data_IF_653633891819
#
_entry.id   IF_653633891819
#
_cell.length_a   1.000
_cell.length_b   1.000
_cell.length_c   1.000
_cell.angle_alpha   90.00
_cell.angle_beta   90.00
_cell.angle_gamma   90.00
#
_symmetry.space_group_name_H-M   'P 1'
#
loop_
_entity.id
_entity.type
_entity.pdbx_description
1 polymer ?
#
# COMPACT_ATOMS: atom_id res chain seq x y z
N UNK A 1 5.71 -36.07 41.83
CA UNK A 1 5.74 -35.03 41.99
C UNK A 1 7.17 -34.59 42.06
N UNK A 2 7.98 -35.09 43.19
CA UNK A 2 9.49 -34.49 43.06
C UNK A 2 10.52 -34.78 42.04
N UNK A 3 10.51 -35.88 41.04
CA UNK A 3 10.95 -35.84 39.75
C UNK A 3 11.32 -34.63 38.81
N UNK A 4 9.17 -34.33 38.57
CA UNK A 4 9.12 -33.14 37.77
C UNK A 4 9.90 -32.22 38.63
N UNK A 5 10.06 -31.63 39.74
CA UNK A 5 10.50 -30.45 40.39
C UNK A 5 12.12 -30.26 40.74
N UNK A 6 12.86 -31.29 40.39
CA UNK A 6 14.36 -31.91 39.78
C UNK A 6 14.99 -31.38 38.48
N UNK A 7 13.82 -32.09 37.93
CA UNK A 7 13.98 -32.02 36.31
C UNK A 7 13.63 -30.20 36.08
N UNK A 8 12.91 -29.82 36.16
CA UNK A 8 12.39 -28.51 36.41
C UNK A 8 13.52 -27.26 36.95
N UNK A 9 13.99 -27.60 38.21
CA UNK A 9 15.67 -27.15 38.69
C UNK A 9 16.37 -26.96 37.48
N UNK A 10 16.81 -28.35 37.09
CA UNK A 10 18.13 -28.83 36.94
C UNK A 10 17.91 -28.47 35.48
N UNK A 11 16.84 -27.80 34.71
CA UNK A 11 16.65 -27.37 33.44
C UNK A 11 16.36 -25.65 33.10
N UNK A 12 16.41 -24.68 34.56
CA UNK A 12 15.82 -23.69 35.11
C UNK A 12 17.55 -23.35 35.47
N UNK A 13 18.43 -24.20 35.92
CA UNK A 13 19.35 -24.08 36.25
C UNK A 13 20.37 -23.94 34.53
N UNK A 14 20.24 -25.36 34.21
CA UNK A 14 21.07 -24.80 32.87
C UNK A 14 20.94 -24.06 32.17
N UNK A 15 19.64 -23.28 32.23
CA UNK A 15 18.88 -22.11 31.36
C UNK A 15 19.33 -20.85 31.92
N UNK A 16 19.85 -20.83 32.92
CA UNK A 16 20.50 -19.63 33.49
C UNK A 16 22.35 -19.93 33.57
N UNK A 17 22.80 -20.50 33.10
CA UNK A 17 24.08 -20.68 33.22
C UNK A 17 24.63 -20.94 31.46
N UNK A 18 23.54 -20.63 30.39
CA UNK A 18 23.54 -20.53 29.35
C UNK A 18 22.99 -19.47 28.37
N UNK A 19 22.47 -18.55 29.56
CA UNK A 19 22.19 -17.04 29.30
C UNK A 19 23.10 -16.14 29.25
N UNK A 20 22.90 -15.87 27.74
CA UNK A 20 24.08 -14.27 27.27
C UNK A 20 23.16 -13.75 26.82
N UNK A 21 23.32 -12.21 27.29
CA UNK A 21 22.75 -11.07 26.59
C UNK A 21 23.09 -10.90 24.92
N UNK A 22 22.26 -10.74 24.24
CA UNK A 22 22.06 -10.28 23.12
C UNK A 22 22.43 -8.76 22.54
N UNK A 23 23.79 -8.49 21.90
CA UNK A 23 24.45 -7.36 21.94
C UNK A 23 23.41 -6.15 21.38
N UNK A 24 22.82 -6.95 20.25
CA UNK A 24 21.89 -5.56 19.61
C UNK A 24 21.07 -5.10 19.77
N UNK A 25 20.62 -5.39 21.29
CA UNK A 25 19.95 -4.93 22.70
C UNK A 25 20.55 -3.48 23.03
N UNK A 26 19.96 -2.31 22.40
CA UNK A 26 20.80 -1.21 22.64
C UNK A 26 21.31 -0.96 23.80
N UNK A 27 21.06 -0.83 24.95
CA UNK A 27 21.43 -1.18 26.82
C UNK A 27 22.73 -1.98 26.80
N UNK A 28 22.44 -2.81 25.94
CA UNK A 28 23.65 -4.26 26.13
C UNK A 28 24.80 -3.45 25.08
N UNK A 29 24.64 -3.26 24.13
CA UNK A 29 25.73 -2.62 23.38
C UNK A 29 26.47 -1.24 24.27
N UNK A 30 25.17 -0.43 24.61
CA UNK A 30 26.14 0.51 25.16
C UNK A 30 26.96 0.46 26.57
N UNK A 31 26.75 -0.28 27.04
CA UNK A 31 27.32 -1.23 28.43
C UNK A 31 28.57 -1.31 27.89
N UNK A 32 28.81 -2.50 26.66
CA UNK A 32 29.85 -3.07 25.67
C UNK A 32 30.71 -1.93 25.74
N UNK A 33 30.28 -0.65 24.99
CA UNK A 33 30.94 0.37 24.86
C UNK A 33 31.81 1.13 26.14
N UNK A 34 31.22 0.92 27.37
CA UNK A 34 31.85 1.25 28.43
C UNK A 34 33.64 0.93 28.39
N UNK A 35 33.41 -0.49 28.62
CA UNK A 35 34.94 -0.95 27.88
C UNK A 35 35.99 -0.09 27.17
N UNK A 36 36.87 0.60 27.99
CA UNK A 36 37.22 1.16 26.49
C UNK A 36 38.58 0.66 25.54
N UNK A 37 38.68 -1.04 26.17
CA UNK A 37 39.35 -1.83 25.08
C UNK A 37 38.16 -2.23 23.84
N UNK A 38 37.39 -2.65 24.30
CA UNK A 38 36.08 -3.64 23.61
C UNK A 38 35.77 -2.27 22.48
N UNK A 39 35.66 -0.74 23.07
CA UNK A 39 35.12 0.37 21.97
C UNK A 39 36.45 0.96 21.37
N UNK A 40 37.83 0.65 22.06
CA UNK A 40 38.65 1.08 20.69
C UNK A 40 39.02 0.02 19.68
N UNK A 41 38.87 -1.49 19.66
CA UNK A 41 39.19 -2.56 19.11
C UNK A 41 37.62 -2.21 17.61
N UNK A 42 36.44 -2.08 18.37
CA UNK A 42 35.65 -1.79 17.69
C UNK A 42 35.67 -0.55 16.32
N UNK A 43 36.13 0.77 17.19
CA UNK A 43 36.46 1.95 16.69
C UNK A 43 37.90 1.90 15.56
N UNK A 44 38.81 0.53 15.86
CA UNK A 44 39.87 0.48 15.09
C UNK A 44 39.38 0.20 14.01
N UNK A 45 38.51 -1.16 13.58
CA UNK A 45 37.78 -1.48 12.78
C UNK A 45 37.21 -0.58 11.67
N UNK A 46 36.55 0.50 12.06
CA UNK A 46 35.38 1.38 11.76
C UNK A 46 36.35 2.15 11.16
N UNK A 47 37.46 2.48 11.46
CA UNK A 47 38.00 3.81 11.39
C UNK A 47 39.49 2.75 10.46
N UNK A 48 39.39 1.87 10.03
CA UNK A 48 40.52 1.01 9.42
C UNK A 48 42.08 1.01 9.88
N UNK A 49 41.98 1.24 11.26
CA UNK A 49 43.17 1.93 11.73
C UNK A 49 43.49 0.85 12.65
N UNK A 50 45.27 0.80 13.56
CA UNK A 50 45.65 0.07 14.47
C UNK A 50 44.74 0.36 15.86
N UNK A 51 44.47 -0.20 16.66
CA UNK A 51 43.82 -0.12 18.41
C UNK A 51 45.17 0.83 18.84
N UNK A 52 46.38 0.63 18.22
CA UNK A 52 47.48 1.56 19.10
C UNK A 52 47.37 3.39 18.66
N UNK A 53 46.65 3.42 16.82
CA UNK A 53 46.66 4.44 16.53
C UNK A 53 45.28 5.31 16.79
N UNK A 54 44.47 4.40 17.45
CA UNK A 54 42.88 4.65 18.23
C UNK A 54 43.25 5.39 19.36
N UNK A 55 44.21 4.69 19.88
CA UNK A 55 44.86 5.50 21.45
C UNK A 55 43.87 5.75 22.45
N UNK A 56 43.33 6.22 23.58
CA UNK A 56 42.53 6.07 24.15
C UNK A 56 41.66 6.88 23.88
N UNK A 57 40.25 6.24 24.28
CA UNK A 57 39.27 7.12 24.11
C UNK A 57 38.10 7.75 24.56
N UNK A 58 37.42 8.42 25.19
CA UNK A 58 36.71 9.09 26.02
C UNK A 58 34.88 9.56 25.54
N UNK A 59 34.16 8.78 26.11
CA UNK A 59 32.74 8.84 26.34
C UNK A 59 32.22 10.28 26.75
N UNK A 60 31.64 10.89 26.34
CA UNK A 60 31.26 12.19 25.81
C UNK A 60 29.65 12.11 26.36
N UNK A 61 29.21 13.96 26.97
CA UNK A 61 27.34 13.41 26.52
C UNK A 61 26.91 13.32 25.97
N UNK A 62 25.66 12.15 26.06
CA UNK A 62 24.80 11.77 24.60
C UNK A 62 23.83 13.02 24.48
N UNK A 63 24.04 14.33 24.95
CA UNK A 63 23.61 15.11 24.53
C UNK A 63 24.24 16.17 23.61
N UNK A 64 23.67 16.72 22.36
CA UNK A 64 24.15 17.22 21.76
C UNK A 64 23.53 19.06 22.66
N UNK A 65 24.53 20.08 22.38
CA UNK A 65 23.95 21.26 22.96
C UNK A 65 22.81 21.88 22.21
N UNK A 66 21.57 22.44 22.48
CA UNK A 66 21.25 23.31 21.89
C UNK A 66 21.47 25.12 22.08
N UNK A 67 21.00 25.74 20.65
CA UNK A 67 21.64 27.10 20.74
C UNK A 67 20.27 27.55 21.12
N UNK A 68 19.27 27.26 21.06
CA UNK A 68 17.91 28.13 21.62
C UNK A 68 17.04 26.90 21.75
N UNK A 69 15.62 27.54 22.65
CA UNK A 69 15.27 26.24 22.82
C UNK A 69 14.16 25.36 21.74
N UNK A 70 13.58 26.68 20.69
CA UNK A 70 13.47 25.71 19.68
C UNK A 70 14.06 24.89 18.70
N UNK A 71 15.40 24.73 19.17
CA UNK A 71 16.26 23.81 18.65
C UNK A 71 15.87 22.60 18.59
N UNK A 72 15.80 21.20 18.01
CA UNK A 72 15.69 20.09 18.09
C UNK A 72 17.17 19.20 18.80
N UNK A 73 16.88 18.68 19.93
CA UNK A 73 17.76 18.26 20.44
C UNK A 73 18.39 16.88 20.01
N UNK A 74 19.69 17.38 19.80
CA UNK A 74 20.46 15.38 19.53
C UNK A 74 20.21 14.76 20.31
N UNK A 75 19.98 13.60 21.03
CA UNK A 75 20.09 12.54 21.56
C UNK A 75 21.15 11.30 20.61
N UNK A 76 22.51 11.45 21.69
CA UNK A 76 23.10 10.24 20.94
C UNK A 76 23.37 8.44 21.33
N UNK A 77 23.19 7.95 21.28
CA UNK A 77 23.43 6.57 21.98
C UNK A 77 25.03 6.14 22.64
N UNK A 78 25.51 6.39 21.32
CA UNK A 78 27.71 6.22 22.30
C UNK A 78 28.35 7.28 21.67
N UNK A 79 28.69 8.26 22.43
CA UNK A 79 29.41 9.55 21.78
C UNK A 79 30.52 9.28 22.16
N UNK A 80 31.59 9.41 21.35
CA UNK A 80 33.17 9.56 21.45
C UNK A 80 33.85 10.11 20.93
N UNK A 81 35.16 10.30 21.85
CA UNK A 81 36.36 11.66 21.05
C UNK A 81 37.38 10.73 20.85
N UNK A 82 38.46 10.76 20.30
CA UNK A 82 39.56 10.04 19.94
C UNK A 82 40.18 11.19 20.49
N UNK A 83 41.85 10.70 20.62
CA UNK A 83 42.71 11.67 21.10
C UNK A 83 43.17 12.65 19.81
N UNK A 84 42.71 12.33 18.58
CA UNK A 84 43.29 12.78 17.21
C UNK A 84 42.17 13.72 17.06
N UNK A 85 40.88 13.99 17.56
CA UNK A 85 39.96 15.01 17.74
C UNK A 85 39.00 14.46 17.13
N UNK A 86 38.68 13.29 16.42
CA UNK A 86 38.00 12.97 15.88
C UNK A 86 36.61 12.65 17.08
N UNK A 87 35.47 12.56 16.67
CA UNK A 87 34.04 12.77 17.25
C UNK A 87 33.64 11.42 16.46
N UNK A 88 32.89 10.47 17.11
CA UNK A 88 32.46 9.14 16.75
C UNK A 88 30.84 9.23 17.57
N UNK A 89 29.45 9.47 16.47
CA UNK A 89 28.02 8.76 17.10
C UNK A 89 28.28 7.50 16.87
N UNK A 90 27.66 6.49 17.79
CA UNK A 90 27.54 4.98 17.35
C UNK A 90 26.02 4.52 17.96
N UNK A 91 25.19 4.14 16.79
CA UNK A 91 23.75 4.24 17.05
C UNK A 91 23.13 2.73 16.70
N UNK A 92 22.97 2.09 18.01
CA UNK A 92 22.41 0.32 17.65
C UNK A 92 20.73 0.74 17.83
N UNK A 93 20.66 0.28 16.69
CA UNK A 93 18.80 0.62 16.29
C UNK A 93 18.43 -0.81 15.41
N UNK A 94 17.28 -1.56 16.49
CA UNK A 94 16.56 -2.28 16.53
C UNK A 94 15.27 -2.62 15.82
N UNK A 95 14.78 -0.96 15.89
CA UNK A 95 13.21 -0.87 15.25
C UNK A 95 13.50 -0.13 14.07
N UNK A 96 12.81 -0.41 12.98
CA UNK A 96 12.73 0.42 11.73
C UNK A 96 12.19 1.52 11.89
N UNK A 97 13.01 2.52 10.92
CA UNK A 97 12.40 3.66 11.60
C UNK A 97 12.47 4.13 9.50
N UNK A 98 11.57 4.81 9.16
CA UNK A 98 11.22 5.05 7.87
C UNK A 98 12.60 6.44 7.76
N UNK A 99 12.29 7.66 8.34
CA UNK A 99 13.62 8.97 8.41
C UNK A 99 14.77 8.80 8.86
N UNK A 100 15.50 7.32 8.47
CA UNK A 100 17.18 7.15 9.31
C UNK A 100 17.77 8.00 8.70
N UNK A 101 17.82 7.89 7.48
CA UNK A 101 19.21 8.76 6.71
C UNK A 101 19.12 10.63 7.15
N UNK A 102 17.80 11.29 7.34
CA UNK A 102 17.66 12.07 7.55
C UNK A 102 18.06 12.51 9.49
N UNK A 103 17.63 11.72 10.02
CA UNK A 103 18.12 11.80 11.69
C UNK A 103 19.63 11.32 11.13
N UNK A 104 20.10 10.30 10.66
CA UNK A 104 21.77 10.11 11.07
C UNK A 104 22.71 11.35 10.31
N UNK A 105 22.19 12.18 9.14
CA UNK A 105 22.67 13.57 8.86
C UNK A 105 22.27 14.29 9.86
N UNK A 106 21.06 14.76 10.63
CA UNK A 106 21.17 15.81 11.49
C UNK A 106 21.89 15.61 12.40
N UNK A 107 22.04 14.39 12.74
CA UNK A 107 23.00 14.49 14.35
C UNK A 107 24.40 14.55 13.71
N UNK A 108 25.32 13.99 12.53
CA UNK A 108 26.54 13.44 12.28
C UNK A 108 26.69 15.27 12.01
N UNK A 109 25.93 15.92 11.06
CA UNK A 109 26.01 17.83 11.12
C UNK A 109 25.47 18.77 12.25
N UNK A 110 24.89 18.15 13.63
CA UNK A 110 24.85 18.81 14.78
C UNK A 110 26.05 18.45 15.62
N UNK A 111 26.83 17.40 15.46
CA UNK A 111 28.01 17.21 16.15
C UNK A 111 29.17 18.26 15.29
N UNK A 112 29.08 17.84 14.21
CA UNK A 112 30.49 18.60 13.04
C UNK A 112 29.96 20.31 13.72
N UNK A 113 28.66 20.97 13.68
CA UNK A 113 28.64 22.25 13.55
C UNK A 113 28.84 22.69 15.51
N UNK A 114 28.80 21.31 16.28
CA UNK A 114 29.14 21.95 17.73
C UNK A 114 30.17 22.14 18.56
N UNK A 115 31.17 21.55 17.30
CA UNK A 115 32.39 21.65 18.17
C UNK A 115 33.04 23.31 18.02
N UNK A 116 32.62 24.08 17.37
CA UNK A 116 33.22 25.37 17.38
C UNK A 116 31.77 26.50 18.14
N UNK A 117 33.17 27.16 18.86
CA UNK A 117 32.36 28.26 19.69
C UNK A 117 32.85 29.58 18.59
N UNK A 118 31.63 30.89 19.20
CA UNK A 118 32.03 32.09 18.51
C UNK A 118 33.64 32.35 18.26
N UNK A 119 34.14 32.76 17.29
CA UNK A 119 35.32 33.51 17.22
C UNK A 119 36.46 32.77 17.13
N UNK A 120 36.10 31.31 16.96
CA UNK A 120 37.13 30.20 16.45
C UNK A 120 37.54 29.96 15.70
N UNK A 121 38.14 29.49 14.64
CA UNK A 121 38.72 29.61 13.12
C UNK A 121 38.30 28.26 12.50
N UNK A 122 37.86 28.05 11.21
CA UNK A 122 37.22 27.08 10.97
C UNK A 122 38.42 25.54 10.64
N UNK A 123 39.63 26.00 10.39
CA UNK A 123 40.72 24.78 11.03
C UNK A 123 40.59 23.72 12.00
N UNK A 124 40.24 24.37 12.82
CA UNK A 124 39.54 23.61 14.07
C UNK A 124 39.09 22.31 13.90
N UNK A 125 38.03 22.51 12.82
CA UNK A 125 36.99 21.37 12.51
C UNK A 125 37.81 20.17 12.54
N UNK A 126 37.19 19.22 13.36
CA UNK A 126 37.50 17.71 13.21
C UNK A 126 36.77 16.97 12.70
N UNK A 127 37.12 15.53 12.20
CA UNK A 127 36.19 15.25 11.83
C UNK A 127 35.19 14.01 12.38
N UNK A 128 34.34 14.15 11.75
CA UNK A 128 32.77 13.39 12.51
C UNK A 128 32.33 12.45 11.96
N UNK A 129 32.39 10.80 12.62
CA UNK A 129 31.51 9.96 11.94
C UNK A 129 30.00 9.29 12.69
N UNK A 130 29.41 9.20 12.05
CA UNK A 130 27.71 8.80 12.51
C UNK A 130 28.02 7.19 12.04
N UNK A 131 27.94 6.39 12.88
CA UNK A 131 27.93 4.79 12.32
C UNK A 131 26.36 4.16 12.89
N UNK A 132 25.60 3.60 11.86
CA UNK A 132 24.63 3.43 12.24
C UNK A 132 24.47 1.59 12.15
N UNK A 133 24.42 1.24 13.44
CA UNK A 133 24.70 -0.32 13.64
C UNK A 133 22.99 -1.34 13.82
N UNK A 134 22.54 -1.81 12.48
CA UNK A 134 21.03 -1.73 12.11
C UNK A 134 20.74 -3.18 12.03
N UNK A 135 19.70 -3.53 12.90
CA UNK A 135 19.32 -4.72 12.95
C UNK A 135 18.04 -5.45 12.39
N UNK A 136 17.69 -4.67 11.02
CA UNK A 136 16.75 -4.47 10.49
C UNK A 136 17.47 -4.58 8.75
N UNK A 137 16.99 -4.44 7.85
CA UNK A 137 17.25 -4.23 6.06
C UNK A 137 16.60 -2.93 6.04
N UNK A 138 17.34 -1.50 5.71
CA UNK A 138 17.04 -0.35 5.63
C UNK A 138 17.24 -0.08 3.97
N UNK A 139 18.60 -0.70 3.60
CA UNK A 139 18.54 -0.42 1.56
C UNK A 139 18.00 -1.89 0.97
N UNK A 140 16.70 -2.11 0.61
CA UNK A 140 15.57 -3.12 0.13
C UNK A 140 16.45 -3.68 -0.82
N UNK A 141 17.23 -2.76 -1.99
CA UNK A 141 17.95 -2.63 -3.50
C UNK A 141 18.98 -3.76 -3.46
N UNK A 142 19.86 -4.20 -2.90
CA UNK A 142 21.03 -5.02 -2.75
C UNK A 142 21.37 -5.26 -1.30
N UNK A 143 22.39 -6.67 -1.57
CA UNK A 143 22.56 -7.29 -0.25
C UNK A 143 23.82 -6.84 1.00
N UNK A 144 24.79 -5.54 0.62
CA UNK A 144 25.68 -4.82 0.68
C UNK A 144 25.41 -4.55 2.24
N UNK A 145 26.29 -4.82 3.12
CA UNK A 145 26.29 -5.21 4.93
C UNK A 145 26.98 -4.44 5.46
N UNK A 146 27.58 -3.57 4.23
CA UNK A 146 28.98 -2.40 4.92
C UNK A 146 28.63 -1.70 4.09
N UNK A 147 28.33 -0.36 4.43
CA UNK A 147 28.44 1.12 3.42
C UNK A 147 29.22 2.42 4.43
N UNK A 148 30.15 3.44 3.92
CA UNK A 148 30.60 4.39 3.98
C UNK A 148 29.90 5.41 2.28
N UNK A 149 29.81 6.77 3.33
CA UNK A 149 29.09 7.91 2.78
C UNK A 149 29.97 8.76 2.85
N UNK A 150 30.47 9.25 2.07
CA UNK A 150 31.33 10.63 1.92
C UNK A 150 31.05 11.68 1.54
N UNK A 151 31.36 12.66 1.01
CA UNK A 151 31.10 14.19 0.45
C UNK A 151 32.18 14.44 -0.55
N UNK A 152 31.69 13.81 -1.72
CA UNK A 152 32.60 13.78 -3.19
C UNK A 152 31.92 15.11 -4.06
N UNK A 153 32.48 15.74 -5.00
CA UNK A 153 32.28 16.07 -6.07
C UNK A 153 31.34 15.25 -6.89
N UNK A 154 30.39 15.49 -7.16
CA UNK A 154 29.81 15.20 -8.35
C UNK A 154 29.94 14.75 -9.79
N UNK A 155 30.92 15.55 -10.43
CA UNK A 155 31.05 15.87 -11.90
C UNK A 155 32.58 14.77 -11.86
N UNK A 156 33.42 15.05 -11.03
CA UNK A 156 34.46 14.64 -10.68
C UNK A 156 34.95 13.70 -10.31
N UNK A 157 33.94 13.09 -9.26
CA UNK A 157 34.21 11.55 -8.19
C UNK A 157 35.14 11.92 -7.31
N UNK A 158 35.58 13.10 -7.07
CA UNK A 158 36.80 12.94 -6.51
C UNK A 158 36.09 13.80 -4.55
N UNK A 159 36.79 13.32 -3.94
CA UNK A 159 36.82 13.38 -2.27
C UNK A 159 36.94 14.74 -2.00
N UNK A 160 35.99 15.94 -1.87
CA UNK A 160 35.54 16.83 -1.39
C UNK A 160 36.15 17.08 0.02
N UNK A 161 35.77 16.31 0.77
CA UNK A 161 36.01 16.41 2.21
C UNK A 161 35.66 14.86 3.10
N UNK A 162 36.78 14.59 3.87
CA UNK A 162 36.75 13.72 4.85
C UNK A 162 36.01 13.90 6.18
N UNK A 163 35.89 14.98 6.47
CA UNK A 163 35.09 15.58 7.48
C UNK A 163 34.03 14.85 8.54
N UNK A 164 33.10 14.67 7.37
CA UNK A 164 32.11 13.78 7.54
C UNK A 164 31.66 12.59 6.87
N UNK A 165 31.51 11.48 7.66
CA UNK A 165 31.41 10.40 7.33
C UNK A 165 29.92 9.77 7.79
N UNK A 166 29.54 9.03 7.28
CA UNK A 166 28.22 8.21 7.47
C UNK A 166 28.93 6.36 7.12
N UNK A 167 28.58 6.17 8.09
CA UNK A 167 29.01 4.40 8.21
C UNK A 167 27.57 3.65 8.62
N UNK A 168 26.91 2.07 7.63
CA UNK A 168 26.08 2.06 8.03
C UNK A 168 26.17 0.87 7.81
N UNK A 169 25.75 -0.29 9.07
CA UNK A 169 26.36 -1.43 9.03
C UNK A 169 24.92 -2.32 9.44
N UNK A 170 24.19 -3.22 8.27
CA UNK A 170 23.25 -3.92 8.09
C UNK A 170 23.82 -5.27 8.62
N UNK A 171 22.97 -5.40 9.79
CA UNK A 171 23.30 -6.96 10.40
C UNK A 171 22.71 -8.19 10.15
N UNK A 172 21.35 -7.76 9.55
CA UNK A 172 20.32 -8.42 8.38
C UNK A 172 21.10 -9.09 7.35
N UNK A 173 22.11 -8.34 6.53
CA UNK A 173 23.00 -9.05 5.39
C UNK A 173 24.42 -9.35 5.56
N UNK A 174 24.79 -9.89 6.56
CA UNK A 174 25.86 -10.49 6.53
C UNK A 174 25.69 -11.74 6.64
N UNK A 175 27.35 -11.91 5.47
CA UNK A 175 27.02 -13.09 4.57
C UNK A 175 27.21 -14.29 5.79
N UNK A 176 26.74 -15.62 5.72
CA UNK A 176 26.86 -17.03 6.12
C UNK A 176 28.31 -16.95 6.31
N UNK A 177 29.12 -17.32 5.43
CA UNK A 177 30.00 -17.74 4.84
C UNK A 177 31.95 -16.93 5.63
N UNK A 178 30.86 -16.12 5.69
CA UNK A 178 32.46 -15.00 6.30
C UNK A 178 33.09 -15.68 7.86
N UNK A 179 34.34 -16.49 7.77
CA UNK A 179 34.87 -17.25 8.58
C UNK A 179 35.84 -16.35 9.36
N UNK A 180 36.35 -15.12 8.69
CA UNK A 180 37.80 -14.48 10.03
C UNK A 180 37.10 -13.97 10.84
N UNK A 181 38.28 -14.26 11.90
CA UNK A 181 37.74 -13.40 13.13
C UNK A 181 38.31 -12.03 13.33
N UNK A 182 38.57 -11.13 12.19
CA UNK A 182 39.15 -9.97 12.65
C UNK A 182 38.51 -8.63 11.40
N UNK A 183 38.38 -7.82 11.22
CA UNK A 183 37.44 -6.84 10.52
C UNK A 183 36.58 -6.57 10.82
N UNK A 184 35.71 -5.47 10.34
CA UNK A 184 34.22 -4.84 10.88
C UNK A 184 32.87 -5.96 10.52
N UNK A 185 33.38 -7.26 9.76
CA UNK A 185 32.71 -7.80 9.72
C UNK A 185 32.21 -8.82 11.04
N UNK A 186 33.48 -9.16 11.46
CA UNK A 186 33.43 -10.16 12.71
C UNK A 186 32.75 -9.24 13.54
N UNK A 187 32.94 -8.04 14.48
CA UNK A 187 32.18 -7.39 15.24
C UNK A 187 30.55 -6.99 14.88
N UNK A 188 30.25 -7.09 13.16
CA UNK A 188 29.06 -6.82 13.20
C UNK A 188 28.04 -8.19 14.02
N UNK A 189 28.95 -9.57 13.56
CA UNK A 189 28.40 -10.80 13.58
C UNK A 189 28.41 -11.06 15.08
N UNK A 190 29.36 -10.32 15.52
CA UNK A 190 29.31 -10.43 17.21
C UNK A 190 27.97 -9.29 17.79
N UNK A 191 27.53 -8.43 17.31
CA UNK A 191 26.79 -7.45 17.27
C UNK A 191 25.43 -7.85 17.63
N UNK A 192 25.16 -8.89 16.06
CA UNK A 192 23.95 -9.78 15.56
C UNK A 192 23.65 -10.71 16.84
N UNK A 193 24.58 -11.16 17.93
CA UNK A 193 24.28 -11.99 18.79
C UNK A 193 24.38 -13.59 18.15
N UNK A 194 23.65 -14.03 18.68
CA UNK A 194 23.95 -15.90 18.98
C UNK A 194 23.97 -16.92 20.12
N UNK A 195 24.56 -17.92 20.25
CA UNK A 195 24.97 -19.09 21.21
C UNK A 195 25.96 -18.39 21.46
N UNK A 196 26.15 -18.88 22.55
CA UNK A 196 27.37 -18.28 23.60
C UNK A 196 28.50 -18.97 23.31
N UNK A 197 28.58 -20.44 22.57
CA UNK A 197 29.43 -20.85 22.20
C UNK A 197 30.00 -20.37 20.70
N UNK A 198 29.10 -20.02 19.83
CA UNK A 198 29.18 -19.15 18.83
C UNK A 198 30.03 -17.57 18.83
N UNK A 199 29.64 -17.45 19.70
CA UNK A 199 30.29 -15.76 20.13
C UNK A 199 31.60 -16.11 20.72
N UNK A 200 32.06 -16.88 21.83
CA UNK A 200 33.14 -17.53 22.01
C UNK A 200 33.89 -17.96 20.76
N UNK A 201 33.31 -18.78 19.67
CA UNK A 201 33.95 -19.38 18.95
C UNK A 201 34.84 -18.11 17.57
N UNK A 202 33.96 -17.63 17.51
CA UNK A 202 33.98 -16.20 16.87
C UNK A 202 35.03 -14.95 17.63
N UNK A 203 35.20 -15.34 18.33
CA UNK A 203 35.79 -13.85 19.19
C UNK A 203 37.14 -14.56 19.56
N UNK A 204 37.28 -15.91 19.69
CA UNK A 204 38.69 -16.35 19.12
C UNK A 204 40.11 -15.85 18.59
N UNK A 205 41.45 -15.60 18.86
CA UNK A 205 42.07 -14.98 18.04
C UNK A 205 41.98 -13.47 18.29
N UNK A 206 40.93 -13.17 18.13
CA UNK A 206 40.96 -11.19 18.09
C UNK A 206 40.63 -10.52 19.45
N UNK A 207 41.84 -10.53 20.34
CA UNK A 207 41.86 -9.93 21.65
C UNK A 207 40.87 -9.33 22.07
N UNK A 208 40.33 -7.83 21.53
CA UNK A 208 39.03 -7.12 21.79
C UNK A 208 38.11 -7.88 21.42
N UNK A 209 37.87 -8.81 20.57
CA UNK A 209 36.48 -9.30 20.81
C UNK A 209 36.76 -10.11 21.87
N UNK A 210 37.46 -11.23 21.97
CA UNK A 210 37.70 -11.56 23.38
C UNK A 210 37.03 -11.14 24.07
N UNK A 211 38.09 -10.15 24.99
CA UNK A 211 37.45 -9.06 25.90
C UNK A 211 35.74 -8.45 25.73
N UNK A 212 35.38 -7.94 25.06
CA UNK A 212 34.19 -7.75 24.52
C UNK A 212 33.06 -8.92 25.28
N UNK A 213 33.03 -10.09 24.33
CA UNK A 213 32.69 -11.82 25.11
C UNK A 213 32.78 -11.83 26.49
N UNK A 214 34.37 -11.70 27.23
CA UNK A 214 34.36 -11.40 28.21
C UNK A 214 33.51 -10.42 29.33
N UNK A 215 33.10 -9.27 28.85
CA UNK A 215 32.47 -8.51 29.51
C UNK A 215 30.94 -8.51 29.18
N UNK A 216 30.76 -9.42 28.17
CA UNK A 216 29.10 -9.76 28.00
C UNK A 216 28.98 -10.86 28.80
N UNK A 217 29.59 -11.99 29.05
CA UNK A 217 29.30 -12.39 29.84
C UNK A 217 29.45 -12.35 31.39
N UNK A 218 30.08 -11.47 31.77
CA UNK A 218 30.37 -10.84 33.27
C UNK A 218 28.63 -10.07 33.46
N UNK A 219 28.47 -9.57 32.48
CA UNK A 219 27.41 -8.67 32.41
C UNK A 219 25.95 -9.52 32.70
N UNK A 220 26.01 -10.49 31.67
CA UNK A 220 25.13 -11.40 31.63
C UNK A 220 24.96 -12.22 32.66
N UNK A 221 25.76 -12.24 33.78
CA UNK A 221 25.76 -13.54 34.53
C UNK A 221 25.24 -12.11 36.04
N UNK A 222 25.62 -10.91 36.03
CA UNK A 222 25.06 -9.71 36.73
C UNK A 222 23.40 -9.33 37.21
N UNK A 223 22.94 -9.89 38.14
CA UNK A 223 21.04 -9.83 38.63
C UNK A 223 20.73 -8.08 38.02
N UNK A 224 21.24 -6.81 38.40
CA UNK A 224 20.77 -6.01 38.27
C UNK A 224 21.17 -5.53 36.76
N UNK A 225 22.11 -5.57 35.83
CA UNK A 225 22.22 -5.38 34.52
C UNK A 225 21.25 -6.38 33.92
N UNK A 226 21.30 -7.55 34.46
CA UNK A 226 20.04 -8.66 33.77
C UNK A 226 18.47 -8.02 33.76
N UNK A 227 18.40 -7.72 34.93
CA UNK A 227 16.52 -6.94 35.10
C UNK A 227 17.06 -5.33 34.34
N UNK A 228 17.95 -4.81 34.07
CA UNK A 228 18.28 -3.77 33.14
C UNK A 228 17.75 -4.19 31.39
N UNK A 229 18.55 -4.90 30.84
CA UNK A 229 18.66 -5.92 29.55
C UNK A 229 17.03 -6.14 29.65
N UNK A 230 16.46 -7.18 30.55
CA UNK A 230 15.22 -7.67 30.21
C UNK A 230 14.40 -6.81 29.90
N UNK A 231 14.38 -5.69 30.79
CA UNK A 231 13.26 -4.55 30.88
C UNK A 231 13.65 -4.23 29.52
N UNK A 232 14.48 -3.90 29.19
CA UNK A 232 14.73 -3.40 27.91
C UNK A 232 14.33 -3.92 26.46
N UNK A 233 14.94 -5.25 26.67
CA UNK A 233 14.04 -6.42 25.85
C UNK A 233 12.53 -6.72 25.63
N UNK A 234 12.15 -6.33 27.06
CA UNK A 234 10.91 -6.21 26.85
C UNK A 234 9.83 -5.06 26.08
N UNK A 235 10.15 -3.89 26.59
CA UNK A 235 9.93 -3.01 25.72
C UNK A 235 9.99 -2.73 24.45
N UNK A 236 11.18 -2.91 23.97
CA UNK A 236 11.47 -3.85 22.63
C UNK A 236 10.86 -4.01 21.81
N UNK A 237 10.68 -5.75 22.33
CA UNK A 237 9.41 -6.75 21.84
C UNK A 237 8.16 -6.19 21.63
N UNK A 238 7.54 -5.21 22.53
CA UNK A 238 5.86 -4.68 22.24
C UNK A 238 6.22 -3.55 21.34
N UNK A 239 7.18 -2.78 21.42
CA UNK A 239 7.74 -1.49 20.30
C UNK A 239 7.32 -2.55 18.71
N UNK A 240 8.12 -3.81 18.52
CA UNK A 240 8.32 -4.87 17.17
C UNK A 240 6.72 -4.87 17.21
N UNK A 241 6.07 -5.28 18.00
CA UNK A 241 4.46 -6.35 18.45
C UNK A 241 3.62 -4.88 17.40
N UNK A 242 3.81 -3.96 18.09
CA UNK A 242 2.75 -1.90 17.81
C UNK A 242 3.26 -2.58 15.99
N UNK A 243 4.56 -2.29 15.41
CA UNK A 243 4.51 -2.12 14.39
C UNK A 243 4.30 -2.86 13.40
N UNK A 244 4.83 -3.98 13.93
CA UNK A 244 4.12 -5.36 12.92
C UNK A 244 2.43 -5.59 12.98
N UNK A 245 1.48 -4.90 14.06
CA UNK A 245 0.39 -4.49 13.79
C UNK A 245 -0.47 -3.70 12.61
N UNK A 246 0.32 -2.75 13.25
CA UNK A 246 0.38 -1.61 12.35
C UNK A 246 0.74 -1.82 10.66
N UNK A 247 1.68 -2.40 10.15
CA UNK A 247 1.92 -2.96 9.19
C UNK A 247 1.15 -4.04 8.69
N UNK A 248 0.29 -4.74 9.37
CA UNK A 248 -0.74 -5.79 9.13
C UNK A 248 -1.95 -5.46 8.91
N UNK A 249 -2.05 -3.85 9.31
CA UNK A 249 -3.51 -3.32 8.99
C UNK A 249 -3.38 -2.44 7.90
N UNK A 250 -2.14 -1.82 8.25
CA UNK A 250 -2.02 -1.19 6.70
C UNK A 250 -2.41 -2.33 5.28
N UNK A 251 -1.27 -3.01 5.55
CA UNK A 251 -2.21 -4.26 4.38
C UNK A 251 -2.89 -4.68 3.89
N UNK A 252 -4.31 -4.71 5.08
CA UNK A 252 -5.41 -5.22 5.13
C UNK A 252 -6.17 -3.85 4.22
N UNK A 253 -5.69 -2.76 4.72
CA UNK A 253 -6.36 -1.62 4.23
C UNK A 253 -6.09 -1.19 2.61
N UNK A 254 -4.74 -1.69 2.15
CA UNK A 254 -4.27 -1.48 0.99
C UNK A 254 -5.14 -2.58 -0.40
N UNK A 255 -5.54 -4.19 0.66
CA UNK A 255 -5.79 -5.36 -0.06
C UNK A 255 -7.34 -5.15 -0.20
N UNK A 256 -8.35 -4.13 0.91
CA UNK A 256 -9.23 -3.95 1.10
C UNK A 256 -9.81 -2.99 -0.53
N UNK A 257 -8.46 -1.88 -0.59
CA UNK A 257 -8.70 -0.40 -1.33
C UNK A 257 -8.64 -0.99 -2.37
N UNK A 258 -7.42 -2.05 -2.97
CA UNK A 258 -7.77 -2.70 -4.20
C UNK A 258 -8.98 -3.49 -4.79
N UNK A 259 -9.69 -4.05 -3.59
CA UNK A 259 -10.86 -4.97 -3.84
C UNK A 259 -11.94 -3.72 -4.55
N UNK A 260 -11.87 -3.02 -3.60
CA UNK A 260 -13.01 -1.69 -3.93
C UNK A 260 -12.96 -1.22 -5.07
N UNK A 261 -11.85 -0.58 -5.66
CA UNK A 261 -11.31 -0.47 -7.07
C UNK A 261 -11.70 -1.56 -8.08
N UNK A 262 -11.59 -2.78 -7.59
CA UNK A 262 -12.12 -3.81 -8.52
C UNK A 262 -13.77 -3.85 -8.49
N UNK A 263 -14.53 -3.57 -7.60
CA UNK A 263 -16.05 -4.06 -7.96
C UNK A 263 -16.16 -2.41 -8.45
N UNK A 264 -15.63 -1.32 -8.32
CA UNK A 264 -16.16 -0.18 -9.13
C UNK A 264 -16.01 -0.22 -10.20
N UNK A 265 -14.57 -1.07 -11.05
CA UNK A 265 -14.71 -1.16 -12.11
C UNK A 265 -15.90 -1.98 -12.75
N UNK A 266 -16.03 -3.45 -11.80
CA UNK A 266 -16.75 -3.88 -12.31
C UNK A 266 -18.73 -3.52 -12.54
N UNK A 267 -18.96 -2.70 -11.33
CA UNK A 267 -20.01 -1.70 -11.35
C UNK A 267 -20.24 -0.57 -12.11
N UNK A 268 -18.63 -0.37 -12.68
CA UNK A 268 -19.03 0.72 -14.21
C UNK A 268 -19.49 0.12 -15.43
N UNK A 269 -18.73 -0.94 -15.48
CA UNK A 269 -19.46 -1.94 -16.45
C UNK A 269 -20.48 -2.45 -16.54
N UNK A 270 -21.27 -2.70 -15.48
CA UNK A 270 -22.66 -3.37 -15.39
C UNK A 270 -23.93 -1.98 -15.82
N UNK A 271 -23.29 -1.10 -15.13
CA UNK A 271 -23.87 0.24 -15.31
C UNK A 271 -24.33 0.82 -17.13
N UNK A 272 -22.98 0.57 -17.82
CA UNK A 272 -22.66 0.82 -19.27
C UNK A 272 -23.42 -0.08 -19.90
N UNK A 273 -23.33 -1.65 -19.28
CA UNK A 273 -24.41 -2.21 -20.11
C UNK A 273 -25.96 -2.44 -19.87
N UNK A 274 -26.15 -1.25 -18.55
CA UNK A 274 -27.45 -1.13 -18.46
C UNK A 274 -28.46 -0.21 -19.43
N UNK A 275 -26.99 1.30 -19.57
CA UNK A 275 -27.63 2.12 -20.34
C UNK A 275 -27.31 1.26 -21.87
N UNK A 276 -27.34 0.55 -21.96
CA UNK A 276 -27.06 0.28 -23.57
C UNK A 276 -28.63 -0.83 -23.52
N UNK A 277 -28.63 -0.99 -22.37
CA UNK A 277 -30.06 -2.01 -22.65
C UNK A 277 -31.50 -1.08 -21.91
N UNK A 278 -31.02 -0.09 -21.99
CA UNK A 278 -31.94 0.89 -22.02
C UNK A 278 -32.42 1.38 -23.11
N UNK A 279 -31.12 1.80 -23.88
CA UNK A 279 -31.23 2.16 -25.32
C UNK A 279 -31.95 1.66 -26.28
N UNK A 280 -31.51 0.29 -26.67
CA UNK A 280 -32.73 -0.80 -27.09
C UNK A 280 -33.81 -0.90 -26.45
N UNK A 281 -34.24 -0.79 -25.29
CA UNK A 281 -35.56 -0.19 -24.80
C UNK A 281 -36.30 0.70 -25.36
N UNK A 282 -35.73 2.12 -25.61
CA UNK A 282 -36.27 3.42 -26.23
C UNK A 282 -36.59 2.89 -27.53
N UNK A 283 -35.42 2.18 -28.18
CA UNK A 283 -35.71 2.46 -29.37
C UNK A 283 -36.92 1.56 -30.34
N UNK A 284 -37.15 0.72 -29.26
CA UNK A 284 -38.52 -1.07 -28.98
C UNK A 284 -39.33 -0.21 -29.05
N UNK A 285 -39.59 0.74 -27.59
CA UNK A 285 -40.59 1.55 -27.55
C UNK A 285 -41.14 2.06 -28.90
N UNK A 286 -40.02 2.99 -29.22
CA UNK A 286 -40.53 4.13 -30.90
C UNK A 286 -40.86 3.23 -31.49
N UNK A 287 -40.46 2.08 -31.68
CA UNK A 287 -41.60 1.14 -32.72
C UNK A 287 -42.71 0.62 -32.75
N UNK A 288 -42.52 0.39 -31.54
CA UNK A 288 -43.92 -0.13 -31.01
C UNK A 288 -44.82 1.22 -31.19
N UNK A 289 -44.74 2.59 -30.84
CA UNK A 289 -45.46 3.69 -31.23
C UNK A 289 -45.99 4.05 -32.29
N UNK A 290 -44.79 3.83 -33.16
CA UNK A 290 -45.31 3.71 -34.93
C UNK A 290 -45.86 2.52 -35.26
N UNK A 291 -46.21 1.20 -34.69
CA UNK A 291 -46.78 0.29 -35.06
C UNK A 291 -48.80 0.69 -34.83
N UNK A 292 -48.35 1.51 -33.55
CA UNK A 292 -49.69 1.67 -32.95
C UNK A 292 -50.36 2.25 -33.82
N UNK A 293 -49.59 3.58 -34.00
CA UNK A 293 -50.44 4.39 -35.08
C UNK A 293 -50.58 4.33 -36.43
N UNK A 294 -49.88 3.47 -36.98
CA UNK A 294 -50.20 2.54 -38.39
C UNK A 294 -51.27 1.99 -38.23
N UNK A 295 -51.49 0.84 -37.24
CA UNK A 295 -52.72 0.68 -36.75
C UNK A 295 -53.84 1.23 -36.99
N UNK A 296 -54.20 2.18 -36.16
CA UNK A 296 -55.15 3.03 -36.25
C UNK A 296 -55.74 3.27 -37.66
N UNK A 297 -54.34 4.42 -38.18
CA UNK A 297 -55.00 4.43 -39.18
C UNK A 297 -55.42 3.63 -40.31
N UNK A 298 -54.64 2.41 -40.79
CA UNK A 298 -55.48 1.58 -40.94
C UNK A 298 -56.98 1.20 -40.66
N UNK A 299 -57.36 1.49 -38.97
CA UNK A 299 -58.95 0.93 -38.76
C UNK A 299 -59.85 2.39 -38.83
N UNK A 300 -58.99 3.35 -39.31
CA UNK A 300 -60.11 4.52 -39.63
C UNK A 300 -60.63 3.99 -41.16
N UNK A 301 -59.19 4.00 -41.59
CA UNK A 301 -59.63 3.27 -43.64
C UNK A 301 -60.48 2.20 -43.59
N UNK A 302 -60.65 0.97 -42.60
CA UNK A 302 -61.15 -0.15 -42.89
C UNK A 302 -62.49 0.49 -42.24
N UNK A 303 -63.00 1.35 -41.70
CA UNK A 303 -64.03 1.62 -41.12
C UNK A 303 -64.93 2.52 -42.29
N UNK A 304 -63.95 3.47 -42.64
CA UNK A 304 -64.64 4.59 -43.92
C UNK A 304 -64.74 3.25 -45.44
N UNK A 305 -63.83 2.55 -45.50
CA UNK A 305 -64.16 1.10 -46.86
C UNK A 305 -65.59 0.76 -46.56
N UNK A 306 -65.88 0.26 -45.19
CA UNK A 306 -66.90 -0.52 -44.97
C UNK A 306 -68.32 0.53 -45.36
N UNK A 307 -68.27 1.61 -44.63
CA UNK A 307 -68.98 2.99 -44.59
C UNK A 307 -69.36 2.81 -46.08
N UNK A 308 -68.00 2.98 -47.41
CA UNK A 308 -68.64 3.23 -49.12
C UNK A 308 -69.09 1.82 -49.51
N UNK A 309 -69.05 0.77 -49.00
CA UNK A 309 -69.24 -0.30 -49.15
C UNK A 309 -70.84 -0.68 -49.08
N UNK A 310 -70.97 -0.40 -47.74
CA UNK A 310 -73.05 -0.02 -47.15
C UNK A 310 -73.33 0.88 -48.34
N UNK A 311 -72.88 1.63 -48.62
CA UNK A 311 -73.45 2.92 -49.31
C UNK A 311 -73.68 2.54 -51.02
N UNK A 312 -72.55 1.69 -51.48
CA UNK A 312 -72.33 0.87 -52.62
C UNK A 312 -73.35 0.08 -52.86
N UNK A 313 -73.49 -1.00 -51.82
CA UNK A 313 -74.99 -1.77 -51.89
C UNK A 313 -76.17 -1.13 -51.43
N UNK A 314 -76.56 -0.18 -50.91
CA UNK A 314 -77.36 0.14 -51.14
C UNK A 314 -78.48 1.19 -52.33
N UNK A 315 -76.89 1.52 -52.87
CA UNK A 315 -77.19 2.12 -54.44
C UNK A 315 -77.47 1.57 -55.40
N UNK A 316 -76.87 0.03 -54.98
CA UNK A 316 -77.23 -0.93 -56.17
C UNK A 316 -78.36 -1.64 -55.86
N UNK A 317 -79.34 -1.24 -54.67
CA UNK A 317 -79.91 -2.10 -53.96
C UNK A 317 -81.37 -1.07 -54.89
N UNK A 318 -80.96 0.20 -54.55
CA UNK A 318 -82.15 1.16 -55.14
C UNK A 318 -81.81 1.25 -56.97
N UNK A 319 -80.44 0.93 -57.56
CA UNK A 319 -80.79 0.77 -58.72
C UNK A 319 -81.54 -0.29 -59.48
N UNK A 320 -81.12 -1.28 -58.21
CA UNK A 320 -81.71 -2.72 -59.01
C UNK A 320 -83.78 -2.76 -58.92
N UNK A 321 -83.84 -1.70 -57.86
CA UNK A 321 -85.38 -1.27 -57.69
C UNK A 321 -85.92 -0.37 -58.89
N UNK A 322 -85.41 0.17 -59.06
CA UNK A 322 -85.70 1.76 -59.87
C UNK A 322 -85.59 0.65 -61.79
N UNK A 323 -84.62 -0.44 -61.70
CA UNK A 323 -84.70 -0.76 -62.92
C UNK A 323 -85.89 -2.28 -62.68
N UNK A 324 -86.29 -2.25 -61.64
CA UNK A 324 -87.40 -3.43 -62.09
C UNK A 324 -88.82 -2.16 -62.07
N UNK A 325 -88.84 -0.97 -61.30
CA UNK A 325 -89.90 -0.34 -61.62
C UNK A 325 -89.74 0.13 -63.58
N UNK A 326 -88.86 0.67 -64.11
CA UNK A 326 -89.29 1.05 -65.49
C UNK A 326 -89.61 0.03 -65.84
N UNK A 327 -89.08 -1.35 -65.83
CA UNK A 327 -89.39 -2.79 -66.80
C UNK A 327 -90.77 -2.85 -66.50
N UNK A 328 -91.69 -2.55 -65.19
CA UNK A 328 -92.82 -3.13 -65.59
C UNK A 328 -93.67 -1.62 -65.93
N UNK A 329 -93.22 -0.50 -65.78
CA UNK A 329 -93.46 0.54 -67.43
C UNK A 329 -93.41 0.00 -68.41
N UNK A 330 -92.45 -0.22 -69.10
CA UNK A 330 -92.35 -0.32 -69.96
C UNK A 330 -93.27 -1.75 -70.40
N UNK A 331 -93.18 -2.94 -69.67
CA UNK A 331 -94.12 -3.92 -70.39
C UNK A 331 -95.62 -3.39 -70.21
N UNK A 332 -96.01 -2.59 -69.32
CA UNK A 332 -97.17 -1.68 -69.78
C UNK A 332 -97.31 -0.93 -70.74
N UNK A 333 -96.44 -0.31 -71.34
CA UNK A 333 -96.42 0.67 -72.77
C UNK A 333 -96.77 -0.31 -73.68
N UNK A 334 -95.67 -1.31 -73.88
CA UNK A 334 -95.90 -2.52 -74.44
C UNK A 334 -97.22 -3.22 -74.77
N UNK A 335 -98.09 -2.86 -73.55
CA UNK A 335 -99.36 -3.74 -73.43
C UNK A 335 -99.39 -5.28 -73.05
N UNK A 336 -98.42 -5.58 -72.19
CA UNK A 336 -98.56 -7.13 -71.62
C UNK A 336 -98.95 -6.94 -70.26
N UNK A 337 -98.96 -6.04 -69.78
CA UNK A 337 -99.66 -5.88 -68.06
C UNK A 337 -100.71 -4.64 -68.39
N UNK A 338 -101.79 -5.27 -67.56
CA UNK A 338 -103.16 -4.02 -67.43
C UNK A 338 -102.49 -3.22 -66.30
N UNK A 339 -103.18 -2.16 -66.28
CA UNK A 339 -103.53 -1.31 -64.91
C UNK A 339 -103.15 -1.77 -64.08
N UNK A 340 -104.07 -2.65 -63.31
CA UNK A 340 -104.26 -2.87 -62.25
C UNK A 340 -103.14 -3.73 -61.76
N UNK A 341 -102.68 -4.90 -62.74
CA UNK A 341 -101.23 -5.84 -62.67
C UNK A 341 -100.03 -4.41 -62.76
N UNK A 342 -100.17 -3.61 -63.51
CA UNK A 342 -98.96 -2.80 -63.71
C UNK A 342 -98.38 -1.92 -62.04
N UNK A 343 -99.90 -1.52 -61.62
CA UNK A 343 -99.50 -0.90 -60.22
C UNK A 343 -99.27 -1.67 -59.43
N UNK A 344 -99.53 -3.02 -59.66
CA UNK A 344 -99.22 -3.96 -58.26
C UNK A 344 -97.54 -4.68 -58.35
N UNK A 345 -97.89 -4.82 -59.35
CA UNK A 345 -96.14 -5.35 -59.62
C UNK A 345 -95.26 -4.30 -59.35
N UNK A 346 -95.47 -2.64 -59.26
CA UNK A 346 -94.64 -1.85 -59.63
C UNK A 346 -94.81 -1.38 -57.81
N UNK A 347 -95.91 -1.67 -57.02
CA UNK A 347 -96.04 -1.71 -55.38
C UNK A 347 -96.78 -0.24 -55.17
N UNK A 348 -97.54 0.51 -55.86
CA UNK A 348 -98.35 1.61 -55.70
C UNK A 348 -99.32 1.65 -55.95
N UNK A 349 -100.80 2.67 -55.65
CA UNK A 349 -101.37 1.99 -55.48
C UNK A 349 -101.62 2.88 -57.08
N UNK A 350 -103.26 2.05 -57.71
CA UNK A 350 -103.28 2.34 -59.38
C UNK A 350 -103.48 4.05 -59.02
N UNK A 351 -104.18 4.68 -58.35
CA UNK A 351 -104.09 6.08 -58.81
C UNK A 351 -102.92 7.18 -58.93
N UNK A 352 -102.01 6.43 -58.31
CA UNK A 352 -100.76 7.19 -58.35
C UNK A 352 -100.01 6.66 -58.88
N UNK A 353 -99.69 4.99 -59.85
CA UNK A 353 -99.02 4.73 -61.27
C UNK A 353 -99.85 5.72 -62.27
N UNK A 354 -101.07 6.00 -62.43
CA UNK A 354 -101.54 6.85 -63.25
C UNK A 354 -101.27 7.81 -63.27
N UNK A 355 -100.38 8.46 -62.74
CA UNK A 355 -99.96 10.25 -62.45
C UNK A 355 -98.59 10.11 -62.79
N UNK A 356 -97.72 8.93 -62.87
CA UNK A 356 -96.88 8.78 -63.28
C UNK A 356 -96.28 8.47 -64.84
N UNK A 357 -97.76 8.35 -65.74
CA UNK A 357 -97.69 8.00 -67.14
C UNK A 357 -98.13 9.21 -67.59
N UNK A 358 -98.00 10.71 -66.84
CA UNK A 358 -98.04 11.82 -67.72
C UNK A 358 -96.87 12.67 -67.83
#
# INVERSE_FOLDING_TARGET
>A
MERNKMANRTTAVISEEEFIMKPYIDWCFKELMRNPNTRRGFIAELLELSPEQIGNTIILENELPKRSEEEKKGVLDVHVLLENGTQLDIEMQVVYMEYWDDRSLFYLCKMFSSQLCKGEEYDRLQKCVHVSVLNFTYYKKDDICYRKAQVYDKATGELYSDKLELQILELPKIPEEYHHPDGIIAWMKFFRGGKKEDLKEMAKGNTYLEEAYEDLMEMSQNEEKRRAYEARERALRDQLSLQRQAERAFQRMTNAQEKLEEIQGKLDETQGKLDETQGKLDETQGKLDVAQDNLTDMQERFSESQKQLEKARAEKDAAHDQGRKDAVIELYQKGFLNLEQAASEYGISIEDFRKLLV
#
